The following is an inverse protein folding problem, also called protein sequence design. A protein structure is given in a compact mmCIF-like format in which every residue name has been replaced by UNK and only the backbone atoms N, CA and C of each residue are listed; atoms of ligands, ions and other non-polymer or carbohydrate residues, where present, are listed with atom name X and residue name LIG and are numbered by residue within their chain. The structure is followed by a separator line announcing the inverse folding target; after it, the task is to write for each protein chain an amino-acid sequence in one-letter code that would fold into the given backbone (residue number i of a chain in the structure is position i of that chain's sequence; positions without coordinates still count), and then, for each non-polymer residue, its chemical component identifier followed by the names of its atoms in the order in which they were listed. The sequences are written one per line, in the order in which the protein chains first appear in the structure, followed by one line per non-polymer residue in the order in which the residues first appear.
data_IF_532062734258
#
_entry.id   IF_532062734258
#
_cell.length_a   1.000
_cell.length_b   1.000
_cell.length_c   1.000
_cell.angle_alpha   90.00
_cell.angle_beta   90.00
_cell.angle_gamma   90.00
#
_symmetry.space_group_name_H-M   'P 1'
#
loop_
_entity.id
_entity.type
_entity.pdbx_description
1 polymer ?
#
# COMPACT_ATOMS: atom_id res chain seq x y z
N UNK A 1 -2.16 25.49 1.76
CA UNK A 1 -2.03 24.75 0.62
C UNK A 1 -2.31 23.68 1.92
N UNK A 2 -3.27 22.37 1.28
CA UNK A 2 -3.55 21.30 1.97
C UNK A 2 -2.01 20.68 1.62
N UNK A 3 -1.30 19.92 2.50
CA UNK A 3 -0.24 18.92 2.72
C UNK A 3 -1.19 17.45 1.64
N UNK A 4 -0.74 17.54 0.27
CA UNK A 4 -0.84 16.25 -0.64
C UNK A 4 -0.68 15.12 0.79
N UNK A 5 -1.69 14.42 1.04
CA UNK A 5 -1.76 13.06 2.16
C UNK A 5 -0.77 12.25 1.67
N UNK A 6 0.40 12.07 2.03
CA UNK A 6 1.09 10.80 1.64
C UNK A 6 0.37 9.51 1.60
N UNK A 7 1.09 9.09 0.11
CA UNK A 7 0.79 7.97 -0.57
C UNK A 7 1.42 6.50 -0.60
N UNK A 8 0.82 5.86 0.69
CA UNK A 8 1.37 4.47 0.93
C UNK A 8 1.13 3.41 0.16
N UNK A 9 1.69 2.45 -0.05
CA UNK A 9 1.22 1.20 -0.91
C UNK A 9 1.90 0.31 0.03
N UNK A 10 0.31 -0.31 0.48
CA UNK A 10 0.56 -1.93 0.91
C UNK A 10 0.90 -3.22 0.57
N UNK A 11 1.78 -3.95 0.22
CA UNK A 11 1.81 -5.06 -0.56
C UNK A 11 2.02 -6.56 0.73
N UNK A 12 0.88 -7.35 0.62
CA UNK A 12 1.04 -8.31 0.96
C UNK A 12 -0.43 -9.27 0.70
N UNK A 13 0.03 -10.87 0.74
CA UNK A 13 -1.00 -11.54 0.30
C UNK A 13 -1.96 -12.29 1.15
N UNK A 14 -1.75 -11.63 2.34
CA UNK A 14 -2.54 -12.10 3.45
C UNK A 14 -3.71 -10.76 3.11
N UNK A 15 -5.34 -11.22 3.06
CA UNK A 15 -6.31 -10.24 3.12
C UNK A 15 -6.65 -9.50 4.37
N UNK A 16 -6.30 -10.06 5.24
CA UNK A 16 -7.06 -9.91 6.56
C UNK A 16 -5.79 -9.00 7.26
N UNK A 17 -4.84 -8.93 7.02
CA UNK A 17 -3.70 -8.25 7.28
C UNK A 17 -3.64 -6.75 6.43
N UNK A 18 -3.44 -7.01 4.96
CA UNK A 18 -3.80 -6.05 4.31
C UNK A 18 -4.58 -5.00 4.45
N UNK A 19 -6.22 -5.47 4.80
CA UNK A 19 -7.14 -4.89 4.56
C UNK A 19 -7.23 -3.83 6.04
N UNK A 20 -6.55 -4.98 7.13
CA UNK A 20 -6.54 -4.37 8.45
C UNK A 20 -5.22 -2.73 8.69
N UNK A 21 -4.16 -3.25 8.04
CA UNK A 21 -3.36 -1.94 7.93
C UNK A 21 -4.08 -0.93 6.76
N UNK A 22 -4.37 -1.47 5.82
CA UNK A 22 -4.85 -0.50 4.50
C UNK A 22 -6.08 0.40 5.60
N UNK A 23 -6.89 0.21 6.23
CA UNK A 23 -7.75 0.97 6.95
C UNK A 23 -7.50 2.15 8.23
N UNK A 24 -6.20 1.11 9.15
CA UNK A 24 -5.13 1.72 9.93
C UNK A 24 -4.86 3.12 9.44
N UNK A 25 -3.86 3.30 8.40
CA UNK A 25 -3.68 4.20 7.80
C UNK A 25 -4.52 4.97 6.79
N UNK A 26 -5.36 4.72 6.32
CA UNK A 26 -6.13 5.49 5.73
C UNK A 26 -7.14 6.78 6.84
N UNK A 27 -7.50 6.17 8.24
CA UNK A 27 -7.75 6.25 9.41
C UNK A 27 -6.86 7.62 9.89
N UNK A 28 -5.49 7.38 9.55
CA UNK A 28 -4.49 8.51 10.13
C UNK A 28 -4.62 9.30 9.12
N UNK A 29 -4.79 9.67 8.16
CA UNK A 29 -5.14 10.87 7.03
C UNK A 29 -4.40 10.31 5.74
N UNK A 30 -4.04 9.50 5.36
CA UNK A 30 -2.44 8.71 4.30
C UNK A 30 -3.64 8.17 3.24
N UNK A 31 -3.20 8.32 2.27
CA UNK A 31 -3.71 8.01 0.81
C UNK A 31 -2.97 6.35 0.85
N UNK A 32 -4.09 5.39 0.44
CA UNK A 32 -3.15 3.94 0.66
C UNK A 32 -3.81 3.10 -0.87
N UNK A 33 -3.20 2.83 -1.32
CA UNK A 33 -3.58 1.63 -2.53
C UNK A 33 -2.62 0.45 -1.99
N UNK A 34 -3.61 -0.66 -2.14
CA UNK A 34 -2.94 -2.26 -1.88
C UNK A 34 -2.41 -3.01 -3.06
N UNK A 35 -2.20 -3.92 -2.68
CA UNK A 35 -1.35 -4.88 -3.97
C UNK A 35 -1.27 -6.31 -3.25
N UNK A 36 -1.77 -7.50 -3.73
CA UNK A 36 -1.75 -8.50 -3.27
C UNK A 36 -0.78 -9.52 -4.29
N UNK A 37 0.21 -9.06 -4.73
CA UNK A 37 1.50 -10.01 -5.06
C UNK A 37 2.25 -9.19 -5.90
N UNK A 38 3.59 -9.47 -6.32
CA UNK A 38 4.57 -8.64 -6.93
C UNK A 38 4.38 -7.91 -8.10
N UNK A 39 3.41 -8.42 -9.00
CA UNK A 39 3.07 -8.38 -10.37
C UNK A 39 2.00 -6.94 -10.12
N UNK A 40 1.26 -6.78 -9.18
CA UNK A 40 -0.26 -5.88 -9.12
C UNK A 40 0.74 -4.67 -8.47
N UNK A 41 1.93 -4.77 -7.18
CA UNK A 41 2.38 -3.70 -7.00
C UNK A 41 3.27 -2.89 -7.65
N UNK A 42 3.98 -3.78 -9.09
CA UNK A 42 4.80 -2.73 -10.35
C UNK A 42 3.92 -2.53 -11.04
N UNK A 43 2.69 -2.72 -10.82
CA UNK A 43 1.37 -1.79 -12.27
C UNK A 43 1.30 -0.41 -11.15
N UNK A 44 1.11 -0.54 -9.43
CA UNK A 44 0.37 0.84 -9.27
C UNK A 44 2.05 1.83 -8.70
N UNK A 45 2.90 1.19 -8.73
CA UNK A 45 4.66 1.94 -9.05
C UNK A 45 4.71 2.40 -10.31
N UNK A 46 4.44 1.81 -11.35
CA UNK A 46 4.39 2.21 -12.34
C UNK A 46 3.60 3.61 -12.88
N UNK A 47 2.32 3.58 -12.59
CA UNK A 47 1.85 4.79 -12.50
C UNK A 47 0.61 5.75 -10.86
N UNK A 48 1.47 5.69 -10.35
CA UNK A 48 0.98 6.28 -8.89
C UNK A 48 2.61 6.60 -8.63
N UNK A 49 2.61 7.94 -7.71
CA UNK A 49 3.49 8.59 -7.67
C UNK A 49 3.38 7.73 -5.33
N UNK A 50 4.05 7.29 -5.07
CA UNK A 50 3.95 6.38 -3.87
C UNK A 50 5.30 7.08 -3.33
N UNK A 51 4.68 7.26 -2.10
CA UNK A 51 6.25 7.61 -1.08
C UNK A 51 6.81 6.47 -0.24
N UNK A 52 5.88 5.58 0.09
CA UNK A 52 6.11 4.87 1.22
C UNK A 52 5.95 3.48 0.41
N UNK A 53 6.42 2.32 0.73
CA UNK A 53 5.94 0.47 0.50
C UNK A 53 6.20 -0.03 1.77
N UNK A 54 5.07 -0.75 2.27
CA UNK A 54 4.99 -1.31 3.08
C UNK A 54 4.98 -2.75 2.32
N UNK A 55 5.92 -3.25 2.68
CA UNK A 55 6.09 -4.76 1.92
C UNK A 55 5.91 -6.05 2.80
N UNK A 56 5.22 -7.35 2.75
CA UNK A 56 5.48 -8.04 3.45
C UNK A 56 6.90 -9.24 2.66
N UNK A 57 7.20 -9.76 3.67
CA UNK A 57 8.56 -10.07 3.59
C UNK A 57 8.62 -11.93 3.12
N UNK A 58 7.42 -12.62 3.99
CA UNK A 58 6.82 -13.82 3.98
C UNK A 58 5.99 -14.48 2.57
N UNK A 59 5.46 -13.52 1.87
CA UNK A 59 5.37 -13.68 0.66
C UNK A 59 5.96 -14.58 -0.70
N UNK A 60 5.09 -15.44 -1.18
CA UNK A 60 5.57 -15.98 -2.13
C UNK A 60 5.88 -15.43 -3.54
N UNK A 61 7.27 -15.47 -3.89
CA UNK A 61 7.98 -14.54 -5.10
C UNK A 61 7.11 -14.52 -6.26
#
# INVERSE_FOLDING_TARGET
MMADSEHILVVDDHPDIRDALARYLKEHGYRVTTADRAQSARQVLDTSAIDLVVLDIMMPG
#
